data_IF_620573225703
#
_entry.id   IF_620573225703
#
_cell.length_a   1.000
_cell.length_b   1.000
_cell.length_c   1.000
_cell.angle_alpha   90.00
_cell.angle_beta   90.00
_cell.angle_gamma   90.00
#
_symmetry.space_group_name_H-M   'P 1'
#
loop_
_entity.id
_entity.type
_entity.pdbx_description
1 polymer ?
#
# COMPACT_ATOMS: atom_id res chain seq x y z
N UNK A 1 -61.37 45.94 -31.18
CA UNK A 1 -60.65 45.17 -31.45
C UNK A 1 -59.66 44.90 -30.44
N UNK A 2 -59.50 44.21 -29.42
CA UNK A 2 -59.09 43.33 -29.37
C UNK A 2 -57.25 43.07 -29.23
N UNK A 3 -57.02 42.68 -27.59
CA UNK A 3 -56.52 42.32 -27.10
C UNK A 3 -55.96 41.46 -25.90
N UNK A 4 -56.98 41.57 -24.76
CA UNK A 4 -55.71 41.19 -23.61
C UNK A 4 -54.72 40.02 -23.77
N UNK A 5 -53.59 39.96 -23.41
CA UNK A 5 -52.50 39.14 -23.88
C UNK A 5 -52.45 38.45 -22.13
N UNK A 6 -53.31 37.78 -21.53
CA UNK A 6 -52.50 37.25 -19.85
C UNK A 6 -51.61 36.22 -20.16
N UNK A 7 -50.10 36.96 -19.67
CA UNK A 7 -48.77 35.99 -20.22
C UNK A 7 -49.02 34.95 -18.45
N UNK A 8 -49.44 33.91 -18.64
CA UNK A 8 -49.54 32.75 -17.62
C UNK A 8 -47.63 32.69 -16.79
N UNK A 9 -47.45 32.86 -16.33
CA UNK A 9 -46.24 32.46 -15.47
C UNK A 9 -46.60 31.40 -14.86
N UNK A 10 -45.52 30.57 -15.36
CA UNK A 10 -45.64 28.98 -14.69
C UNK A 10 -45.20 29.14 -13.44
N UNK A 11 -45.36 29.03 -12.69
CA UNK A 11 -44.88 28.61 -11.26
C UNK A 11 -43.98 27.18 -10.85
N UNK A 12 -42.67 27.14 -11.56
CA UNK A 12 -42.28 26.07 -11.06
C UNK A 12 -41.89 25.86 -9.39
N UNK A 13 -43.00 24.64 -9.00
CA UNK A 13 -42.60 24.17 -7.49
C UNK A 13 -41.05 23.62 -7.51
N UNK A 14 -39.75 24.53 -6.83
CA UNK A 14 -39.06 23.70 -6.58
C UNK A 14 -39.22 22.28 -5.36
N UNK A 15 -39.20 21.47 -5.95
CA UNK A 15 -38.95 20.36 -4.77
C UNK A 15 -37.95 20.47 -4.03
N UNK A 16 -37.93 20.64 -2.55
CA UNK A 16 -36.91 20.64 -1.66
C UNK A 16 -36.96 19.24 -1.39
N UNK A 17 -35.57 18.70 -1.07
CA UNK A 17 -35.19 17.34 -0.49
C UNK A 17 -36.49 17.35 1.03
N UNK A 18 -36.75 16.57 1.86
CA UNK A 18 -36.76 16.12 2.78
C UNK A 18 -35.89 15.97 3.76
N UNK A 19 -36.09 16.74 5.15
CA UNK A 19 -35.09 15.79 6.04
C UNK A 19 -34.97 14.68 6.08
N UNK A 20 -36.25 13.76 6.79
CA UNK A 20 -36.40 12.42 6.68
C UNK A 20 -35.80 11.56 5.48
N UNK A 21 -35.91 11.92 4.17
CA UNK A 21 -34.80 11.21 3.46
C UNK A 21 -33.50 11.38 3.27
N UNK A 22 -32.91 11.84 3.85
CA UNK A 22 -31.29 12.31 4.45
C UNK A 22 -31.30 11.76 5.57
N UNK A 23 -32.02 11.70 6.37
CA UNK A 23 -31.79 10.80 7.57
C UNK A 23 -31.84 9.52 7.52
N UNK A 24 -32.81 8.72 6.80
CA UNK A 24 -32.88 7.60 6.68
C UNK A 24 -31.90 6.64 5.28
N UNK A 25 -30.83 7.60 4.66
CA UNK A 25 -29.74 7.57 3.96
C UNK A 25 -28.36 7.17 4.59
N UNK A 26 -28.31 8.23 5.16
CA UNK A 26 -26.95 8.78 6.63
C UNK A 26 -27.74 7.12 7.38
N UNK A 27 -28.52 6.82 7.89
CA UNK A 27 -28.35 6.06 8.78
C UNK A 27 -28.33 4.14 8.19
N UNK A 28 -28.65 4.44 6.55
CA UNK A 28 -28.36 2.81 6.89
C UNK A 28 -26.70 2.87 5.65
N UNK A 29 -26.53 4.17 5.19
CA UNK A 29 -24.85 3.96 5.25
C UNK A 29 -23.82 3.85 6.37
N UNK A 30 -24.29 4.57 7.63
CA UNK A 30 -24.02 3.89 9.13
C UNK A 30 -24.06 2.42 9.48
N UNK A 31 -25.19 2.04 8.94
CA UNK A 31 -25.03 0.43 9.29
C UNK A 31 -23.89 -0.22 8.23
N UNK A 32 -24.07 0.35 6.88
CA UNK A 32 -23.18 -0.27 6.63
C UNK A 32 -22.18 -0.61 6.04
N UNK A 33 -21.55 0.61 6.66
CA UNK A 33 -20.43 1.30 7.19
C UNK A 33 -19.68 0.40 8.02
N UNK A 34 -20.37 0.24 9.32
CA UNK A 34 -19.95 -0.17 10.66
C UNK A 34 -19.47 -2.06 9.92
N UNK A 35 -20.31 -2.52 9.09
CA UNK A 35 -20.02 -3.99 9.04
C UNK A 35 -19.00 -4.17 7.94
N UNK A 36 -19.02 -3.14 6.89
CA UNK A 36 -18.00 -3.45 6.01
C UNK A 36 -16.40 -3.00 6.43
N UNK A 37 -16.46 -1.72 7.15
CA UNK A 37 -14.96 -1.46 7.86
C UNK A 37 -14.26 -2.32 8.34
N UNK A 38 -14.54 -3.21 9.19
CA UNK A 38 -13.36 -4.10 9.86
C UNK A 38 -13.16 -5.18 8.95
N UNK A 39 -14.04 -5.35 7.99
CA UNK A 39 -13.42 -6.78 6.87
C UNK A 39 -12.19 -5.65 5.85
N UNK A 40 -12.56 -4.76 5.52
CA UNK A 40 -11.61 -3.61 4.44
C UNK A 40 -10.84 -3.70 5.50
N UNK A 41 -10.73 -3.34 6.07
CA UNK A 41 -9.24 -3.00 7.48
C UNK A 41 -8.30 -4.31 7.27
N UNK A 42 -9.08 -5.44 7.77
CA UNK A 42 -8.34 -6.59 8.42
C UNK A 42 -7.24 -7.15 6.71
N UNK A 43 -8.42 -6.76 5.30
CA UNK A 43 -8.10 -7.24 4.36
C UNK A 43 -6.76 -6.53 4.00
N UNK A 44 -6.89 -4.89 4.10
CA UNK A 44 -5.58 -4.01 3.81
C UNK A 44 -4.39 -4.61 4.63
N UNK A 45 -4.52 -5.02 6.10
CA UNK A 45 -3.32 -4.96 6.60
C UNK A 45 -2.85 -6.55 6.11
N UNK A 46 -3.35 -7.88 5.70
CA UNK A 46 -3.54 -8.70 5.27
C UNK A 46 -2.50 -8.66 3.92
N UNK A 47 -2.79 -7.68 3.24
CA UNK A 47 -2.61 -7.14 1.83
C UNK A 47 -0.91 -6.79 2.44
N UNK A 48 -1.07 -6.12 3.04
CA UNK A 48 0.67 -4.97 3.10
C UNK A 48 1.72 -6.04 3.73
N UNK A 49 1.15 -7.24 4.88
CA UNK A 49 2.05 -8.24 5.24
C UNK A 49 2.55 -9.14 3.73
N UNK A 50 1.21 -9.75 3.16
CA UNK A 50 1.39 -10.09 1.73
C UNK A 50 2.96 -9.58 0.83
N UNK A 51 2.55 -8.15 0.94
CA UNK A 51 3.11 -7.87 -0.14
C UNK A 51 4.44 -7.08 0.84
N UNK A 52 4.62 -7.39 1.91
CA UNK A 52 6.24 -6.75 2.68
C UNK A 52 6.82 -8.55 2.36
N UNK A 53 5.97 -9.66 2.41
CA UNK A 53 6.54 -11.18 2.21
C UNK A 53 7.15 -11.18 0.89
N UNK A 54 6.99 -10.92 -0.23
CA UNK A 54 7.20 -10.43 -1.35
C UNK A 54 8.02 -9.94 -1.82
N UNK A 55 8.32 -8.64 -1.14
CA UNK A 55 9.46 -7.68 -0.49
C UNK A 55 10.82 -8.53 -0.50
N UNK A 56 10.36 -8.98 0.86
CA UNK A 56 11.81 -9.77 1.80
C UNK A 56 12.21 -10.93 0.81
N UNK A 57 11.09 -11.79 -0.09
CA UNK A 57 11.83 -12.87 -0.80
C UNK A 57 12.39 -12.43 -1.83
N UNK A 58 11.89 -11.16 -2.63
CA UNK A 58 12.64 -10.74 -3.79
C UNK A 58 14.22 -10.15 -3.18
N UNK A 59 14.25 -9.47 -2.19
CA UNK A 59 15.48 -8.99 -1.84
C UNK A 59 16.74 -10.26 -1.69
N UNK A 60 15.79 -11.32 -0.43
CA UNK A 60 16.88 -13.00 -0.17
C UNK A 60 17.33 -13.25 -1.59
N UNK A 61 16.54 -13.26 -2.40
CA UNK A 61 16.90 -14.00 -3.97
C UNK A 61 17.84 -13.07 -4.83
N UNK A 62 18.05 -11.62 -4.93
CA UNK A 62 19.42 -11.09 -4.92
C UNK A 62 20.25 -11.21 -4.32
N UNK A 63 20.37 -11.24 -2.80
CA UNK A 63 21.18 -11.46 -2.03
C UNK A 63 22.06 -12.87 -2.73
N UNK A 64 21.33 -13.48 -2.12
CA UNK A 64 21.69 -15.36 -2.32
C UNK A 64 22.46 -15.34 -3.72
N UNK A 65 22.16 -14.99 -4.88
CA UNK A 65 22.82 -14.82 -6.06
C UNK A 65 24.05 -13.70 -6.19
N UNK A 66 24.12 -12.62 -5.67
CA UNK A 66 25.22 -11.86 -5.32
C UNK A 66 26.13 -12.57 -4.33
N UNK A 67 26.00 -13.44 -4.11
CA UNK A 67 26.79 -14.25 -2.92
C UNK A 67 27.49 -15.48 -3.13
N UNK A 68 26.59 -16.05 -4.39
CA UNK A 68 26.95 -17.08 -4.73
C UNK A 68 27.49 -16.86 -6.21
N UNK A 69 27.80 -15.84 -6.82
CA UNK A 69 28.23 -15.07 -8.12
C UNK A 69 29.40 -14.46 -7.62
N UNK A 70 29.06 -13.56 -6.56
CA UNK A 70 30.24 -12.74 -5.96
C UNK A 70 30.93 -12.32 -7.46
N UNK A 71 30.45 -11.23 -8.18
CA UNK A 71 30.67 -10.10 -9.30
C UNK A 71 31.63 -9.28 -8.58
N UNK A 72 32.89 -9.20 -9.14
CA UNK A 72 33.56 -8.71 -8.74
C UNK A 72 34.37 -8.54 -7.18
N UNK A 73 34.02 -9.87 -6.88
CA UNK A 73 34.41 -9.83 -5.49
C UNK A 73 33.50 -9.30 -4.12
N UNK A 74 32.62 -8.91 -4.63
CA UNK A 74 30.92 -8.34 -3.90
C UNK A 74 30.62 -9.42 -2.74
N UNK A 75 30.26 -9.08 -1.76
CA UNK A 75 29.45 -10.12 -1.34
C UNK A 75 28.67 -9.65 0.06
N UNK A 76 27.81 -9.76 0.56
CA UNK A 76 27.05 -9.30 1.37
C UNK A 76 27.27 -10.21 2.71
N UNK A 77 27.44 -10.27 3.80
CA UNK A 77 27.39 -10.93 5.24
C UNK A 77 25.99 -10.85 6.00
N UNK A 78 25.64 -12.24 5.75
CA UNK A 78 23.97 -12.50 6.35
C UNK A 78 24.53 -12.99 7.63
N UNK A 79 23.82 -12.04 9.03
CA UNK A 79 23.60 -12.15 10.72
C UNK A 79 22.44 -12.91 10.82
N UNK A 80 22.16 -13.68 11.44
CA UNK A 80 20.81 -13.46 12.15
C UNK A 80 20.35 -12.71 12.75
N UNK A 81 19.11 -12.10 13.03
CA UNK A 81 18.44 -10.93 13.78
C UNK A 81 18.99 -9.75 12.81
N UNK A 82 20.19 -9.53 11.99
CA UNK A 82 20.49 -7.86 11.73
C UNK A 82 19.76 -7.63 10.81
N UNK A 83 19.39 -6.29 11.12
CA UNK A 83 18.74 -5.40 9.97
C UNK A 83 19.50 -4.87 9.13
N UNK A 84 18.89 -5.07 7.53
CA UNK A 84 19.17 -4.73 6.51
C UNK A 84 18.91 -3.45 5.89
N UNK A 85 19.52 -2.30 5.62
CA UNK A 85 18.99 -1.02 5.13
C UNK A 85 19.19 -0.67 4.02
N UNK A 86 19.05 0.33 2.87
CA UNK A 86 19.34 0.50 1.54
C UNK A 86 20.75 0.61 1.16
N UNK A 87 21.70 1.28 2.73
CA UNK A 87 22.93 1.32 2.67
C UNK A 87 23.94 0.05 2.90
N UNK A 88 23.25 -0.70 3.70
CA UNK A 88 24.20 -1.99 4.05
C UNK A 88 23.58 -3.35 2.89
N UNK A 89 23.20 -2.55 1.83
CA UNK A 89 22.61 -3.89 1.09
C UNK A 89 22.98 -2.85 -0.73
N UNK A 90 23.68 -2.13 -0.61
CA UNK A 90 24.28 -1.17 -1.47
C UNK A 90 25.16 -1.87 -3.08
N UNK A 91 25.83 -3.32 -1.88
CA UNK A 91 26.71 -4.04 -3.05
C UNK A 91 25.44 -4.53 -4.40
N UNK A 92 24.26 -4.82 -4.11
CA UNK A 92 23.23 -4.82 -4.96
C UNK A 92 23.05 -4.17 -6.38
N UNK A 93 22.87 -3.04 -5.75
CA UNK A 93 23.43 -1.78 -6.70
C UNK A 93 24.60 -1.92 -7.75
N UNK A 94 25.33 -1.47 -7.22
CA UNK A 94 27.10 -1.68 -7.31
C UNK A 94 27.26 -3.28 -8.20
N UNK A 95 26.79 -4.15 -8.28
CA UNK A 95 26.73 -5.22 -8.88
C UNK A 95 25.68 -5.51 -10.17
N UNK A 96 24.60 -4.71 -10.42
CA UNK A 96 23.50 -4.34 -10.99
C UNK A 96 22.33 -5.31 -11.01
N UNK A 97 22.51 -5.97 -9.83
CA UNK A 97 21.40 -6.41 -9.32
C UNK A 97 19.92 -5.59 -9.48
N UNK A 98 19.52 -4.19 -9.29
CA UNK A 98 18.60 -3.34 -8.73
C UNK A 98 19.52 -2.17 -8.94
N UNK A 99 18.07 -1.30 -9.23
CA UNK A 99 18.37 0.68 -9.36
C UNK A 99 18.70 0.79 -7.78
N UNK A 100 19.32 1.81 -7.39
CA UNK A 100 19.55 2.46 -6.10
C UNK A 100 17.62 2.58 -5.38
N UNK A 101 16.93 2.93 -6.91
CA UNK A 101 15.86 3.43 -6.15
C UNK A 101 14.83 2.39 -5.74
N UNK A 102 15.10 1.25 -6.62
CA UNK A 102 14.26 -0.03 -6.24
C UNK A 102 14.62 -0.29 -4.56
N UNK A 103 15.87 -0.57 -4.67
CA UNK A 103 16.04 -0.70 -3.17
C UNK A 103 15.46 0.15 -2.14
N UNK A 104 15.87 2.01 -2.26
CA UNK A 104 15.19 2.39 -1.13
C UNK A 104 12.95 1.91 -1.17
N UNK A 105 12.64 1.35 -2.41
CA UNK A 105 11.26 1.12 -2.48
C UNK A 105 10.90 0.01 -1.95
N UNK A 106 12.04 -1.15 -1.82
CA UNK A 106 11.94 -2.23 -1.00
C UNK A 106 12.32 -2.51 0.24
N UNK A 107 13.04 -1.38 0.84
CA UNK A 107 13.06 -1.38 1.95
C UNK A 107 12.82 -0.24 2.59
N UNK A 108 12.84 -0.57 4.04
CA UNK A 108 11.42 0.51 4.98
C UNK A 108 12.88 1.06 5.15
N UNK A 109 12.81 2.80 4.77
CA UNK A 109 13.51 3.57 5.14
C UNK A 109 13.97 3.60 6.66
N UNK A 110 12.99 3.34 7.41
CA UNK A 110 13.24 3.78 8.79
C UNK A 110 13.90 2.71 9.46
N UNK A 111 13.27 1.68 9.40
CA UNK A 111 13.86 0.28 10.19
C UNK A 111 14.71 -0.88 9.14
N UNK A 112 14.33 -0.74 7.96
CA UNK A 112 15.31 -2.22 7.14
C UNK A 112 14.68 -3.50 7.25
N UNK A 113 15.20 -4.39 6.90
CA UNK A 113 14.81 -5.85 6.43
C UNK A 113 15.85 -6.71 7.39
N UNK A 114 14.97 -8.00 8.72
CA UNK A 114 15.68 -9.04 9.45
C UNK A 114 16.27 -9.71 8.31
N UNK A 115 17.64 -10.13 8.70
CA UNK A 115 17.65 -11.61 8.14
C UNK A 115 17.47 -12.56 9.03
N UNK A 116 16.26 -14.02 8.45
CA UNK A 116 16.70 -15.22 9.52
C UNK A 116 17.36 -15.85 8.85
N UNK A 117 18.47 -16.50 9.91
CA UNK A 117 18.87 -17.59 9.34
C UNK A 117 18.17 -19.08 9.44
N UNK A 118 17.15 -19.50 10.21
CA UNK A 118 16.23 -20.37 10.25
C UNK A 118 15.41 -20.68 8.83
N UNK A 119 14.86 -19.39 9.07
CA UNK A 119 13.99 -19.45 7.40
C UNK A 119 14.72 -19.07 6.02
N UNK A 120 16.45 -18.42 6.17
CA UNK A 120 16.71 -18.23 5.45
C UNK A 120 15.97 -17.07 4.21
N UNK A 121 15.75 -15.65 4.95
CA UNK A 121 14.67 -14.76 4.42
C UNK A 121 14.77 -13.90 5.14
N UNK A 122 14.78 -12.24 4.29
CA UNK A 122 14.17 -10.95 4.56
C UNK A 122 12.92 -11.17 4.78
N UNK A 123 12.88 -10.57 6.17
CA UNK A 123 11.44 -10.32 7.21
C UNK A 123 11.29 -8.74 6.87
N UNK A 124 10.58 -7.84 7.17
CA UNK A 124 10.06 -6.64 7.98
C UNK A 124 10.61 -6.43 9.28
N UNK A 125 11.21 -5.68 9.97
CA UNK A 125 11.27 -5.28 10.99
C UNK A 125 9.65 -5.06 11.88
N UNK A 126 9.33 -6.04 12.73
CA UNK A 126 7.87 -5.92 13.36
C UNK A 126 8.24 -4.31 13.82
#
# INVERSE_FOLDING_TARGET
MTNNTNSKKMNTLRKGFTLIEILIVVVIIGVLAALVVPSVTGALDDANLEAADARGGQITTMVTRLNQFQPAGASITLTDGTAYTATTLAPLVTAGYCSAQDLSNQVDASKGWTWSATTRKFSPEQ
#
